data_IF_292027215386
#
_entry.id   IF_292027215386
#
_cell.length_a   1.000
_cell.length_b   1.000
_cell.length_c   1.000
_cell.angle_alpha   90.00
_cell.angle_beta   90.00
_cell.angle_gamma   90.00
#
_symmetry.space_group_name_H-M   'P 1'
#
loop_
_entity.id
_entity.type
_entity.pdbx_description
1 polymer ?
#
# COMPACT_ATOMS: atom_id res chain seq x y z
N UNK A 1 -1.43 14.12 -2.01
CA UNK A 1 -2.95 12.96 -1.19
C UNK A 1 -1.93 12.98 -0.03
N UNK A 2 -0.70 12.56 0.06
CA UNK A 2 0.13 12.05 1.75
C UNK A 2 -0.35 13.65 2.12
N UNK A 3 0.43 14.78 2.03
CA UNK A 3 0.38 15.77 3.17
C UNK A 3 -1.23 16.23 2.70
N UNK A 4 -1.85 16.53 1.93
CA UNK A 4 -3.25 16.76 2.29
C UNK A 4 -4.03 15.74 2.97
N UNK A 5 -3.80 14.58 3.11
CA UNK A 5 -4.71 13.77 4.54
C UNK A 5 -4.10 13.97 5.80
N UNK A 6 -2.36 14.53 5.96
CA UNK A 6 -1.91 14.42 7.34
C UNK A 6 -2.07 16.02 7.73
N UNK A 7 -2.93 16.90 7.42
CA UNK A 7 -2.95 18.03 7.22
C UNK A 7 -1.42 18.95 8.09
N UNK A 8 -2.24 19.73 9.10
CA UNK A 8 -0.85 20.72 9.63
C UNK A 8 0.38 20.05 10.30
N UNK A 9 0.09 19.10 10.29
CA UNK A 9 1.38 17.81 11.32
C UNK A 9 2.68 17.80 10.30
N UNK A 10 2.32 17.59 9.45
CA UNK A 10 3.39 17.51 8.43
C UNK A 10 3.65 17.93 7.20
N UNK A 11 4.72 18.85 6.73
CA UNK A 11 5.33 19.48 5.99
C UNK A 11 5.83 18.76 5.11
N UNK A 12 5.83 19.39 3.72
CA UNK A 12 6.70 18.91 2.63
C UNK A 12 8.22 18.67 2.89
N UNK A 13 9.43 19.43 3.81
CA UNK A 13 9.83 19.48 4.81
C UNK A 13 10.56 18.37 5.80
N UNK A 14 9.64 17.51 6.01
CA UNK A 14 9.75 16.97 6.78
C UNK A 14 9.57 15.76 6.03
N UNK A 15 9.35 15.57 4.68
CA UNK A 15 9.82 14.16 4.15
C UNK A 15 11.15 14.00 3.93
N UNK A 16 11.82 12.77 4.12
CA UNK A 16 12.95 12.93 4.56
C UNK A 16 13.14 11.97 2.87
N UNK A 17 11.97 11.23 1.74
CA UNK A 17 12.34 10.46 1.12
C UNK A 17 11.14 9.74 0.51
N UNK A 18 10.64 9.86 -1.13
CA UNK A 18 9.81 9.14 -1.64
C UNK A 18 10.44 7.89 -2.70
N UNK A 19 10.27 7.33 -2.36
CA UNK A 19 10.82 5.43 -3.20
C UNK A 19 10.05 5.07 -3.68
N UNK A 20 10.52 4.50 -4.71
CA UNK A 20 9.27 3.85 -5.72
C UNK A 20 9.34 2.39 -5.36
N UNK A 21 8.19 1.85 -5.05
CA UNK A 21 8.21 0.24 -5.05
C UNK A 21 7.04 -0.20 -5.94
N UNK A 22 6.89 -1.59 -6.43
CA UNK A 22 8.49 -1.81 -6.35
C UNK A 22 9.99 -1.65 -7.65
N UNK A 23 10.62 -2.18 -7.19
CA UNK A 23 11.98 -1.50 -7.53
C UNK A 23 11.81 -2.17 -9.18
N UNK A 24 12.14 -1.37 -10.44
CA UNK A 24 12.24 -1.65 -11.75
C UNK A 24 13.47 -2.63 -11.81
N UNK A 25 13.43 -4.00 -11.25
CA UNK A 25 14.16 -4.99 -11.63
C UNK A 25 12.94 -6.31 -12.02
N UNK A 26 13.51 -7.22 -12.47
CA UNK A 26 13.06 -8.54 -12.62
C UNK A 26 11.61 -8.83 -11.91
N UNK A 27 11.93 -9.17 -10.99
CA UNK A 27 11.16 -9.45 -9.73
C UNK A 27 9.83 -8.17 -9.51
N UNK A 28 10.37 -7.03 -9.94
CA UNK A 28 8.83 -6.07 -9.48
C UNK A 28 8.33 -6.10 -10.56
N UNK A 29 8.35 -6.03 -11.79
CA UNK A 29 8.17 -6.59 -13.19
C UNK A 29 6.79 -7.57 -13.19
N UNK A 30 7.36 -8.97 -12.69
CA UNK A 30 6.68 -9.79 -12.11
C UNK A 30 5.63 -9.57 -11.39
N UNK A 31 6.17 -9.13 -10.25
CA UNK A 31 4.71 -8.65 -8.99
C UNK A 31 3.98 -7.54 -9.94
N UNK A 32 3.98 -6.75 -10.77
CA UNK A 32 3.33 -5.63 -11.18
C UNK A 32 2.07 -6.74 -12.00
N UNK A 33 3.08 -7.52 -13.25
CA UNK A 33 2.34 -8.12 -13.77
C UNK A 33 0.77 -8.99 -13.62
N UNK A 34 1.71 -9.55 -12.13
CA UNK A 34 0.37 -10.14 -11.39
C UNK A 34 -0.80 -9.59 -10.87
N UNK A 35 -0.22 -8.21 -10.55
CA UNK A 35 -1.37 -7.71 -10.12
C UNK A 35 -2.37 -7.37 -10.85
N UNK A 36 -1.30 -6.88 -12.51
CA UNK A 36 -2.27 -6.70 -13.61
C UNK A 36 -3.04 -7.41 -13.99
N UNK A 37 -2.88 -8.50 -13.97
CA UNK A 37 -3.94 -10.26 -14.33
C UNK A 37 -5.06 -10.47 -13.32
N UNK A 38 -4.92 -10.22 -11.82
CA UNK A 38 -5.61 -9.98 -10.72
C UNK A 38 -6.55 -8.32 -10.95
N UNK A 39 -5.88 -7.74 -11.90
CA UNK A 39 -7.07 -6.69 -11.80
C UNK A 39 -8.50 -7.00 -12.98
N UNK A 40 -7.98 -7.50 -14.35
CA UNK A 40 -8.38 -8.19 -15.18
C UNK A 40 -9.60 -9.04 -14.83
N UNK A 41 -8.73 -10.02 -14.12
CA UNK A 41 -9.70 -11.12 -13.81
C UNK A 41 -11.05 -10.22 -12.83
N UNK A 42 -10.86 -9.63 -12.43
CA UNK A 42 -11.63 -8.81 -11.03
C UNK A 42 -12.49 -7.77 -11.85
N UNK A 43 -12.22 -7.64 -12.92
CA UNK A 43 -12.79 -7.20 -13.63
C UNK A 43 -14.24 -7.62 -14.54
N UNK A 44 -13.20 -8.78 -14.98
CA UNK A 44 -14.43 -9.46 -15.95
C UNK A 44 -15.51 -10.40 -14.93
N UNK A 45 -14.96 -10.52 -13.63
CA UNK A 45 -15.80 -11.06 -12.65
C UNK A 45 -16.80 -9.78 -12.14
N UNK A 46 -16.28 -8.64 -11.95
CA UNK A 46 -17.44 -7.24 -11.07
C UNK A 46 -18.15 -6.62 -11.84
N UNK A 47 -17.56 -6.40 -13.69
CA UNK A 47 -17.57 -5.30 -14.21
C UNK A 47 -16.87 -4.54 -14.11
N UNK A 48 -15.93 -3.89 -12.63
CA UNK A 48 -15.41 -2.87 -12.10
C UNK A 48 -13.99 -3.75 -11.76
N UNK A 49 -13.13 -3.78 -11.30
CA UNK A 49 -12.01 -3.76 -10.63
C UNK A 49 -11.88 -3.17 -9.43
N UNK A 50 -12.50 -1.65 -9.91
CA UNK A 50 -12.46 -0.71 -8.62
C UNK A 50 -10.71 -0.52 -7.84
N UNK A 51 -9.95 -0.52 -8.64
CA UNK A 51 -8.35 -0.47 -8.44
C UNK A 51 -8.53 1.11 -7.25
N UNK A 52 -7.67 1.47 -6.58
CA UNK A 52 -7.69 2.44 -5.59
C UNK A 52 -6.20 2.75 -4.91
N UNK A 53 -5.66 3.96 -4.78
CA UNK A 53 -4.97 4.15 -3.88
C UNK A 53 -4.93 3.99 -2.41
N UNK A 54 -4.34 3.94 -1.83
CA UNK A 54 -4.32 3.37 -0.20
C UNK A 54 -2.92 3.45 0.33
N UNK A 55 -2.89 4.34 1.78
CA UNK A 55 -1.50 3.87 2.70
C UNK A 55 -1.56 3.02 3.79
N UNK A 56 -0.78 2.53 3.92
CA UNK A 56 -0.22 1.54 4.76
C UNK A 56 1.17 1.94 5.77
N UNK A 57 0.66 2.27 7.02
CA UNK A 57 1.09 2.23 7.93
C UNK A 57 2.08 0.93 8.51
N UNK A 58 3.57 0.61 8.44
CA UNK A 58 4.84 0.16 8.39
C UNK A 58 5.81 0.28 8.86
N UNK A 59 6.28 -0.79 9.99
CA UNK A 59 7.65 -0.48 10.30
C UNK A 59 8.77 -0.57 9.51
N UNK A 60 10.09 -0.04 9.52
CA UNK A 60 11.09 -0.42 8.48
C UNK A 60 11.23 -1.74 8.51
N UNK A 61 11.30 -2.63 9.42
CA UNK A 61 11.63 -3.94 9.25
C UNK A 61 10.29 -4.75 8.28
N UNK A 62 9.22 -4.70 8.53
CA UNK A 62 7.88 -4.62 7.72
C UNK A 62 8.28 -4.31 6.39
N UNK A 63 8.61 -3.32 5.73
CA UNK A 63 8.55 -2.47 4.60
C UNK A 63 9.83 -3.99 4.20
N UNK A 64 11.19 -3.52 4.44
CA UNK A 64 12.51 -4.65 3.78
C UNK A 64 12.38 -5.71 3.66
N UNK A 65 11.24 -6.07 4.55
CA UNK A 65 11.00 -8.12 4.54
C UNK A 65 9.30 -7.92 3.24
N UNK A 66 8.91 -7.42 3.02
CA UNK A 66 7.51 -7.10 1.81
C UNK A 66 8.50 -6.55 0.81
N UNK A 67 9.63 -5.78 0.87
CA UNK A 67 10.20 -5.86 -0.38
C UNK A 67 10.83 -6.82 -0.98
N UNK A 68 11.88 -7.81 0.18
CA UNK A 68 12.75 -8.79 -0.43
C UNK A 68 11.55 -9.79 -0.82
N UNK A 69 10.68 -9.97 -0.03
CA UNK A 69 10.46 -11.38 0.06
C UNK A 69 8.45 -11.57 -0.55
N UNK A 70 7.84 -9.91 -0.87
CA UNK A 70 6.80 -10.01 -1.38
C UNK A 70 5.71 -10.25 -0.30
N UNK A 71 5.77 -10.59 0.67
CA UNK A 71 5.07 -10.61 1.62
C UNK A 71 4.39 -9.55 2.87
N UNK A 72 3.54 -9.31 2.51
CA UNK A 72 3.42 -7.96 3.89
C UNK A 72 2.56 -9.36 4.79
N UNK A 73 2.97 -9.12 5.90
CA UNK A 73 2.75 -9.36 7.27
C UNK A 73 1.23 -9.18 7.82
N UNK A 74 0.45 -9.63 8.29
CA UNK A 74 -0.77 -9.49 8.79
C UNK A 74 -0.01 -8.80 9.98
N UNK A 75 -0.77 -7.69 10.26
CA UNK A 75 -0.91 -7.31 11.64
C UNK A 75 -1.93 -8.47 12.77
N UNK A 76 -1.17 -8.77 13.78
CA UNK A 76 -1.64 -9.68 14.43
C UNK A 76 -3.03 -8.71 15.58
N UNK A 77 -2.72 -7.36 15.47
CA UNK A 77 -3.11 -6.52 16.20
C UNK A 77 -4.79 -6.55 16.17
N UNK A 78 -5.56 -6.88 17.31
CA UNK A 78 -7.25 -7.08 17.13
C UNK A 78 -7.70 -5.47 16.82
N UNK A 79 -8.56 -5.41 15.32
CA UNK A 79 -9.09 -4.52 15.17
C UNK A 79 -10.36 -4.89 14.71
N UNK A 80 -11.10 -3.53 14.98
CA UNK A 80 -13.14 -3.73 15.27
C UNK A 80 -13.38 -4.00 14.24
N UNK A 81 -12.66 -3.75 12.97
CA UNK A 81 -13.11 -4.26 11.56
C UNK A 81 -12.08 -5.81 10.90
N UNK A 82 -11.88 -6.33 12.05
CA UNK A 82 -11.62 -7.82 12.04
C UNK A 82 -10.21 -7.85 11.27
N UNK A 83 -9.66 -9.24 11.30
CA UNK A 83 -8.34 -9.72 11.06
C UNK A 83 -7.91 -9.21 9.36
N UNK A 84 -7.25 -8.45 9.16
CA UNK A 84 -6.84 -8.02 8.10
C UNK A 84 -5.62 -7.41 7.60
N UNK A 85 -4.86 -6.74 6.43
CA UNK A 85 -4.49 -5.81 6.29
C UNK A 85 -4.87 -4.57 6.43
N UNK A 86 -4.68 -3.74 7.41
CA UNK A 86 -5.82 -2.15 7.69
C UNK A 86 -5.15 -1.51 6.57
N UNK A 87 -5.53 -0.77 5.44
CA UNK A 87 -5.64 0.73 5.05
C UNK A 87 -6.16 1.48 5.03
N UNK A 88 -5.47 2.82 5.12
CA UNK A 88 -5.89 4.14 5.00
C UNK A 88 -6.37 4.88 3.77
N UNK A 89 -7.85 5.14 3.56
CA UNK A 89 -7.96 5.86 2.76
C UNK A 89 -7.03 6.88 1.66
N UNK A 90 -6.50 7.18 0.18
CA UNK A 90 -5.31 7.94 -0.39
C UNK A 90 -5.71 9.21 0.69
N UNK A 91 -6.96 9.76 0.61
CA UNK A 91 -7.18 10.60 1.36
C UNK A 91 -7.32 11.54 2.78
N UNK A 92 -6.53 10.16 3.40
CA UNK A 92 -6.96 10.42 4.95
C UNK A 92 -5.52 9.88 5.04
N UNK A 93 -4.53 10.01 5.18
CA UNK A 93 -2.81 9.30 5.34
C UNK A 93 -3.01 9.93 6.48
N UNK A 94 -3.64 10.11 7.58
CA UNK A 94 -3.80 10.82 9.22
C UNK A 94 -4.18 9.70 10.12
N UNK A 95 -4.83 8.90 9.52
CA UNK A 95 -5.59 7.27 10.12
C UNK A 95 -4.50 5.93 9.97
N UNK A 96 -4.45 5.66 11.44
CA UNK A 96 -3.48 4.70 11.41
C UNK A 96 -4.33 3.58 12.54
#
# INVERSE_FOLDING_TARGET
MLLQGLGKFIDAEDIVGIHRTPLRNDLGSVRFDLFQEQVEVTKMARGNANVRYAWLASSKDAVEEMMLRGILKRSMQKCLHGNGIHLAPANCSNIW
#
